data_IF_067223695835
#
_entry.id   IF_067223695835
#
_cell.length_a   1.000
_cell.length_b   1.000
_cell.length_c   1.000
_cell.angle_alpha   90.00
_cell.angle_beta   90.00
_cell.angle_gamma   90.00
#
_symmetry.space_group_name_H-M   'P 1'
#
loop_
_entity.id
_entity.type
_entity.pdbx_description
1 polymer ?
#
# COMPACT_ATOMS: atom_id res chain seq x y z
N UNK A 1 -9.71 13.39 9.37
CA UNK A 1 -8.21 13.03 9.30
C UNK A 1 -7.08 12.53 10.72
N UNK A 2 -7.20 12.09 11.08
CA UNK A 2 -6.20 11.62 12.70
C UNK A 2 -4.99 12.68 12.02
N UNK A 3 -4.51 13.59 13.11
CA UNK A 3 -3.65 14.81 12.95
C UNK A 3 -2.01 14.12 12.53
N UNK A 4 -1.70 13.01 12.89
CA UNK A 4 -0.04 12.68 12.56
C UNK A 4 -0.12 12.20 11.00
N UNK A 5 -0.97 11.72 10.06
CA UNK A 5 -1.03 11.86 8.97
C UNK A 5 -0.75 13.03 7.75
N UNK A 6 -1.61 14.37 8.70
CA UNK A 6 -0.92 16.06 7.88
C UNK A 6 0.60 16.03 8.02
N UNK A 7 1.24 15.36 9.68
CA UNK A 7 2.50 15.38 9.33
C UNK A 7 3.26 14.75 8.62
N UNK A 8 4.11 15.92 8.08
CA UNK A 8 5.27 15.77 6.89
C UNK A 8 6.41 15.06 7.05
N UNK A 9 6.86 14.71 8.37
CA UNK A 9 7.70 13.88 9.06
C UNK A 9 7.40 11.96 9.59
N UNK A 10 6.23 12.40 9.68
CA UNK A 10 5.55 11.12 9.19
C UNK A 10 5.45 10.06 7.40
N UNK A 11 5.47 10.93 6.56
CA UNK A 11 5.38 10.88 5.07
C UNK A 11 6.66 10.68 4.95
N UNK A 12 7.88 11.46 4.83
CA UNK A 12 9.23 11.25 4.87
C UNK A 12 9.88 10.25 5.89
N UNK A 13 9.39 9.66 6.79
CA UNK A 13 9.96 8.44 8.12
C UNK A 13 9.42 7.40 7.96
N UNK A 14 8.21 7.40 7.62
CA UNK A 14 6.88 6.20 7.49
C UNK A 14 7.26 5.13 5.31
N UNK A 15 7.69 6.57 4.72
CA UNK A 15 7.78 6.28 3.78
C UNK A 15 9.20 5.50 2.98
N UNK A 16 9.96 6.50 3.76
CA UNK A 16 11.57 5.99 3.81
C UNK A 16 11.56 4.28 4.32
N UNK A 17 11.10 3.89 5.34
CA UNK A 17 11.04 2.69 6.16
C UNK A 17 10.31 1.98 4.89
N UNK A 18 9.42 1.78 4.63
CA UNK A 18 8.60 0.79 3.68
C UNK A 18 9.09 1.05 2.48
N UNK A 19 9.97 1.91 2.11
CA UNK A 19 10.57 1.96 0.44
C UNK A 19 11.88 1.13 0.32
N UNK A 20 12.08 1.37 1.58
CA UNK A 20 13.74 0.85 1.93
C UNK A 20 13.30 -1.12 2.04
N UNK A 21 12.79 -1.32 2.79
CA UNK A 21 12.09 -2.82 3.40
C UNK A 21 11.83 -3.65 1.94
N UNK A 22 10.92 -2.79 1.16
CA UNK A 22 10.23 -3.02 0.05
C UNK A 22 11.01 -3.20 -1.10
N UNK A 23 12.19 -2.61 -1.33
CA UNK A 23 12.74 -2.54 -2.24
C UNK A 23 14.09 -3.17 -1.97
N UNK A 24 14.22 -4.06 -0.98
CA UNK A 24 15.50 -4.81 -0.41
C UNK A 24 14.26 -6.29 -0.42
N UNK A 25 13.40 -6.45 -0.82
CA UNK A 25 12.51 -7.96 -1.53
C UNK A 25 13.20 -7.81 -2.89
N UNK A 26 13.03 -6.92 -3.60
CA UNK A 26 13.53 -6.16 -5.06
C UNK A 26 14.45 -6.54 -5.33
N UNK A 27 15.20 -6.86 -4.61
CA UNK A 27 16.75 -6.83 -4.66
C UNK A 27 17.44 -5.43 -4.92
N UNK A 28 17.02 -4.44 -4.88
CA UNK A 28 17.12 -2.83 -4.94
C UNK A 28 18.80 -2.70 -4.43
N UNK A 29 19.16 -1.68 -4.23
CA UNK A 29 20.53 -1.20 -3.70
C UNK A 29 20.67 0.09 -3.25
N UNK A 30 19.23 0.51 -2.85
CA UNK A 30 19.76 1.82 -2.65
C UNK A 30 19.70 1.79 -0.74
N UNK A 31 20.10 3.04 -0.25
CA UNK A 31 20.28 3.07 1.44
C UNK A 31 19.11 3.97 1.66
N UNK A 32 18.97 3.58 3.24
CA UNK A 32 17.68 4.25 3.94
C UNK A 32 17.91 5.66 3.54
N UNK A 33 19.06 6.33 3.87
CA UNK A 33 19.40 7.49 3.90
C UNK A 33 19.42 8.22 2.58
N UNK A 34 19.70 7.30 1.39
CA UNK A 34 19.32 8.23 0.20
C UNK A 34 17.92 7.87 -0.25
N UNK A 35 17.13 7.26 0.07
CA UNK A 35 15.76 7.02 0.13
C UNK A 35 14.83 8.79 0.75
N UNK A 36 14.84 8.28 2.17
CA UNK A 36 14.86 9.39 3.29
C UNK A 36 15.25 11.02 3.06
N UNK A 37 16.33 10.91 2.16
CA UNK A 37 17.02 12.59 1.82
C UNK A 37 16.00 12.76 0.40
N UNK A 38 15.85 12.31 -0.29
CA UNK A 38 14.78 11.98 -1.74
C UNK A 38 13.53 12.07 -0.97
N UNK A 39 12.40 11.44 -0.07
CA UNK A 39 11.13 11.86 0.49
C UNK A 39 11.27 13.25 1.35
N UNK A 40 12.25 13.49 1.71
CA UNK A 40 12.04 14.89 2.53
C UNK A 40 12.22 16.15 1.35
N UNK A 41 13.17 15.72 0.35
CA UNK A 41 13.29 16.90 -0.80
C UNK A 41 12.28 16.91 -1.60
N UNK A 42 10.90 16.09 -1.82
CA UNK A 42 10.20 15.82 -2.56
C UNK A 42 8.63 16.55 -1.62
N UNK A 43 8.87 16.54 -0.42
CA UNK A 43 7.70 16.71 0.68
C UNK A 43 8.04 18.36 1.10
N UNK A 44 9.24 18.61 1.74
CA UNK A 44 9.44 20.01 2.02
C UNK A 44 10.10 20.60 1.49
N UNK A 45 11.41 20.46 0.35
CA UNK A 45 11.89 21.17 -0.86
C UNK A 45 11.12 22.27 -1.55
N UNK A 46 11.51 23.24 -1.33
CA UNK A 46 10.86 24.35 -2.29
C UNK A 46 11.24 24.53 -3.86
N UNK A 47 12.25 23.75 -3.88
CA UNK A 47 12.84 23.20 -5.41
C UNK A 47 12.57 22.18 -6.14
N UNK A 48 11.17 22.17 -6.40
CA UNK A 48 10.96 21.33 -7.74
C UNK A 48 11.72 20.58 -8.76
N UNK A 49 12.79 21.79 -8.91
CA UNK A 49 13.18 21.21 -10.50
C UNK A 49 14.81 20.86 -9.80
N UNK A 50 14.71 20.22 -8.76
CA UNK A 50 16.21 19.89 -8.43
C UNK A 50 15.85 18.57 -7.46
N UNK A 51 14.82 17.86 -7.34
CA UNK A 51 14.83 16.22 -6.81
C UNK A 51 15.37 15.15 -7.35
N UNK A 52 16.03 14.79 -6.73
CA UNK A 52 17.34 14.06 -7.01
C UNK A 52 16.92 12.95 -7.14
N UNK A 53 16.51 12.39 -8.37
CA UNK A 53 15.80 11.16 -8.99
C UNK A 53 17.23 9.78 -8.09
N UNK A 54 16.70 8.70 -7.35
CA UNK A 54 17.10 7.85 -6.62
C UNK A 54 17.65 7.02 -7.75
N UNK A 55 18.87 6.58 -7.44
CA UNK A 55 19.56 5.14 -8.43
C UNK A 55 18.85 4.74 -9.00
N UNK A 56 18.67 3.67 -8.04
CA UNK A 56 17.33 2.29 -8.17
C UNK A 56 16.18 2.99 -8.33
N UNK A 57 16.14 2.03 -9.77
CA UNK A 57 14.63 2.15 -10.24
C UNK A 57 13.82 1.58 -9.34
N UNK A 58 13.66 0.85 -8.43
CA UNK A 58 13.05 0.10 -7.67
C UNK A 58 12.47 1.08 -6.82
N UNK A 59 13.80 1.85 -6.01
CA UNK A 59 13.74 2.63 -4.90
C UNK A 59 12.71 3.94 -5.44
N UNK A 60 12.99 4.37 -6.60
CA UNK A 60 12.47 5.85 -7.37
C UNK A 60 10.68 4.75 -7.52
N UNK A 61 10.34 4.20 -8.11
CA UNK A 61 9.09 3.31 -8.46
C UNK A 61 8.46 3.22 -7.41
N UNK A 62 9.11 3.49 -6.04
CA UNK A 62 8.07 3.02 -4.55
C UNK A 62 7.92 4.06 -3.97
N UNK A 63 8.72 5.08 -4.23
CA UNK A 63 9.40 6.36 -3.69
C UNK A 63 8.07 6.64 -4.73
N UNK A 64 7.83 7.33 -5.56
CA UNK A 64 6.60 7.97 -6.34
C UNK A 64 6.13 7.22 -6.00
N UNK A 65 5.55 6.14 -5.64
CA UNK A 65 3.87 5.70 -5.13
C UNK A 65 3.55 5.94 -4.01
N UNK A 66 4.48 6.41 -3.38
CA UNK A 66 4.00 6.43 -1.78
C UNK A 66 3.77 7.81 -1.90
N UNK A 67 4.49 8.97 -2.29
CA UNK A 67 3.92 10.32 -2.64
C UNK A 67 2.60 10.03 -3.65
N UNK A 68 2.37 9.58 -4.26
CA UNK A 68 0.91 9.55 -4.99
C UNK A 68 -0.05 9.22 -3.98
N UNK A 69 0.27 8.26 -3.29
CA UNK A 69 -0.29 7.60 -1.92
C UNK A 69 -0.82 8.86 -0.96
N UNK A 70 0.51 9.85 -0.46
CA UNK A 70 0.36 10.86 0.60
C UNK A 70 -0.82 11.84 -0.31
N UNK A 71 -0.52 12.26 -1.51
CA UNK A 71 -1.41 13.16 -2.45
C UNK A 71 -3.14 12.33 -2.95
N UNK A 72 -3.09 11.02 -2.59
CA UNK A 72 -4.48 10.86 -2.45
C UNK A 72 -5.28 10.88 -0.78
N UNK A 73 -4.34 10.63 0.08
CA UNK A 73 -4.89 10.60 1.56
C UNK A 73 -4.93 12.05 1.85
N UNK A 74 -4.12 13.02 1.50
CA UNK A 74 -4.52 14.34 1.87
C UNK A 74 -5.20 14.84 1.07
N UNK A 75 -5.67 14.83 -0.08
CA UNK A 75 -7.04 15.66 -0.75
C UNK A 75 -8.39 14.71 -0.02
N UNK A 76 -8.16 13.57 0.27
CA UNK A 76 -9.68 12.98 1.37
C UNK A 76 -9.46 14.15 2.36
N UNK A 77 -8.80 14.02 3.16
CA UNK A 77 -8.72 14.56 4.42
C UNK A 77 -9.02 16.17 4.59
N UNK A 78 -8.15 17.16 3.17
CA UNK A 78 -8.96 18.39 2.95
C UNK A 78 -10.32 18.55 2.79
N UNK A 79 -11.13 17.25 1.88
CA UNK A 79 -12.32 17.31 1.19
C UNK A 79 -13.11 17.48 2.73
N UNK A 80 -12.94 16.04 3.67
CA UNK A 80 -13.98 16.24 5.03
C UNK A 80 -13.44 17.35 6.10
N UNK A 81 -12.67 18.02 5.69
CA UNK A 81 -12.03 19.02 6.65
C UNK A 81 -13.59 20.23 5.89
N UNK A 82 -13.26 20.73 4.49
CA UNK A 82 -14.31 21.39 3.99
C UNK A 82 -15.72 21.35 3.84
N UNK A 83 -16.13 19.68 4.06
CA UNK A 83 -17.50 19.60 4.03
C UNK A 83 -17.70 18.66 5.44
N UNK A 84 -17.54 19.67 6.35
CA UNK A 84 -18.39 19.06 7.84
C UNK A 84 -17.94 17.63 8.31
N UNK A 85 -17.37 17.04 7.85
CA UNK A 85 -17.01 15.62 8.16
C UNK A 85 -17.40 14.77 7.24
N UNK A 86 -18.17 14.77 5.95
CA UNK A 86 -18.57 14.47 4.96
C UNK A 86 -17.10 13.66 4.45
N UNK A 87 -17.36 11.84 4.95
CA UNK A 87 -16.21 10.79 4.15
C UNK A 87 -16.79 10.72 2.76
N UNK A 88 -15.80 11.58 1.70
CA UNK A 88 -15.91 11.08 0.39
C UNK A 88 -15.90 9.22 0.15
N UNK A 89 -15.43 8.37 0.60
CA UNK A 89 -14.97 7.05 0.25
C UNK A 89 -13.82 6.92 -0.84
N UNK A 90 -12.95 6.04 -0.53
CA UNK A 90 -12.04 5.59 -1.68
C UNK A 90 -12.55 5.51 -3.18
N UNK A 91 -12.15 5.62 -4.57
CA UNK A 91 -12.73 5.79 -5.76
C UNK A 91 -11.43 4.70 -6.44
N UNK A 92 -12.21 4.23 -7.33
CA UNK A 92 -11.17 2.92 -8.28
C UNK A 92 -10.27 3.99 -8.80
N UNK A 93 -11.18 5.35 -9.27
CA UNK A 93 -10.35 6.50 -10.01
C UNK A 93 -9.25 7.46 -9.37
N UNK A 94 -8.75 6.93 -7.59
CA UNK A 94 -8.41 7.36 -7.15
C UNK A 94 -6.70 6.80 -7.08
N UNK A 95 -7.19 5.19 -7.55
CA UNK A 95 -5.95 4.58 -7.77
C UNK A 95 -5.07 4.49 -9.14
N UNK A 96 -5.56 5.61 -9.87
CA UNK A 96 -5.01 5.27 -11.78
C UNK A 96 -3.51 5.40 -11.48
N UNK A 97 -3.14 6.55 -10.71
CA UNK A 97 -1.74 7.04 -10.94
C UNK A 97 -0.94 6.38 -10.11
N UNK A 98 -1.41 5.63 -9.12
CA UNK A 98 -0.63 4.63 -8.49
C UNK A 98 -0.42 3.32 -9.23
N UNK A 99 -1.38 3.23 -9.72
CA UNK A 99 -1.14 1.88 -10.92
C UNK A 99 -0.32 2.29 -12.04
N UNK A 100 -0.31 3.48 -12.75
CA UNK A 100 0.64 3.92 -13.87
C UNK A 100 2.13 3.73 -13.10
N UNK A 101 1.96 4.63 -11.70
CA UNK A 101 3.83 4.43 -11.80
C UNK A 101 4.29 3.04 -11.52
N UNK A 102 3.49 1.81 -10.78
CA UNK A 102 4.01 0.42 -10.91
C UNK A 102 3.78 -0.40 -12.50
N UNK A 103 3.29 -0.22 -13.10
CA UNK A 103 3.31 -0.56 -14.55
C UNK A 103 3.24 0.60 -15.51
N UNK A 104 4.64 0.98 -15.92
CA UNK A 104 4.91 2.27 -17.21
C UNK A 104 4.04 1.75 -18.29
N UNK A 105 3.72 0.45 -18.54
CA UNK A 105 3.02 0.52 -19.89
C UNK A 105 1.83 0.99 -19.51
N UNK A 106 0.89 0.58 -18.72
CA UNK A 106 -0.35 1.51 -18.71
C UNK A 106 -0.95 0.55 -19.12
N UNK A 107 -0.86 -0.42 -19.53
CA UNK A 107 -1.79 -1.46 -20.12
C UNK A 107 -3.72 -1.37 -19.44
N UNK A 108 -3.72 -1.57 -18.62
CA UNK A 108 -4.88 -0.97 -17.90
C UNK A 108 -5.69 0.26 -17.37
N UNK A 109 -4.82 1.15 -17.99
CA UNK A 109 -4.99 2.74 -16.91
C UNK A 109 -6.08 3.37 -16.90
N UNK A 110 -7.17 3.03 -18.29
CA UNK A 110 -8.17 3.31 -18.72
C UNK A 110 -9.38 2.85 -18.42
N UNK A 111 -8.97 1.41 -17.51
CA UNK A 111 -9.94 0.84 -16.74
C UNK A 111 -10.15 1.56 -15.16
N UNK A 112 -9.51 2.32 -15.13
CA UNK A 112 -9.17 2.94 -13.78
C UNK A 112 -10.55 4.01 -14.02
N UNK A 113 -10.72 4.67 -15.33
CA UNK A 113 -11.85 5.45 -14.96
C UNK A 113 -12.75 5.38 -16.26
N UNK A 114 -12.91 4.08 -16.71
CA UNK A 114 -14.89 3.40 -17.06
C UNK A 114 -15.28 2.62 -16.10
N UNK A 115 -16.14 3.69 -16.21
CA UNK A 115 -16.82 3.15 -14.74
C UNK A 115 -18.19 1.78 -15.79
N UNK A 116 -18.14 1.57 -16.81
CA UNK A 116 -18.64 0.09 -17.05
C UNK A 116 -18.79 -0.95 -16.22
N UNK A 117 -20.16 -1.63 -15.89
CA UNK A 117 -19.91 -2.67 -15.13
C UNK A 117 -18.92 -4.17 -15.84
N UNK A 118 -18.84 -4.02 -17.06
CA UNK A 118 -18.09 -5.33 -17.37
C UNK A 118 -16.69 -4.79 -17.39
N UNK A 119 -15.81 -3.97 -16.91
CA UNK A 119 -14.91 -3.75 -16.99
C UNK A 119 -14.55 -4.26 -15.60
N UNK A 120 -13.30 -5.47 -15.47
CA UNK A 120 -13.14 -5.98 -14.58
C UNK A 120 -12.61 -5.80 -13.55
N UNK A 121 -11.64 -4.19 -13.39
CA UNK A 121 -10.76 -3.55 -13.14
C UNK A 121 -11.70 -2.55 -11.99
N UNK A 122 -12.75 -2.41 -12.50
CA UNK A 122 -13.59 -1.31 -11.98
C UNK A 122 -14.60 -2.12 -11.44
N UNK A 123 -14.97 -2.77 -11.69
CA UNK A 123 -15.87 -4.08 -10.41
C UNK A 123 -14.61 -4.87 -9.47
N UNK A 124 -13.81 -5.51 -9.80
CA UNK A 124 -13.00 -6.02 -9.01
C UNK A 124 -12.84 -5.14 -7.74
N UNK A 125 -11.81 -3.83 -7.84
CA UNK A 125 -11.65 -3.20 -7.15
C UNK A 125 -12.60 -2.45 -6.65
N UNK A 126 -13.74 -2.15 -6.93
CA UNK A 126 -14.80 -1.05 -6.92
C UNK A 126 -15.95 -1.75 -5.88
N UNK A 127 -15.89 -3.17 -5.85
CA UNK A 127 -16.28 -4.33 -5.04
C UNK A 127 -15.92 -4.07 -3.34
N UNK A 128 -14.09 -4.31 -3.66
CA UNK A 128 -13.17 -4.23 -2.57
C UNK A 128 -13.40 -2.80 -1.85
N UNK A 129 -13.08 -1.33 -2.65
CA UNK A 129 -13.58 -0.55 -2.21
C UNK A 129 -14.86 -0.51 -1.17
N UNK A 130 -15.88 -0.80 -1.56
CA UNK A 130 -17.15 -1.02 -1.18
C UNK A 130 -17.16 -1.90 0.50
N UNK A 131 -16.15 -3.04 -0.05
CA UNK A 131 -16.75 -3.78 1.32
C UNK A 131 -15.48 -3.04 2.21
N UNK A 132 -14.43 -2.59 2.01
CA UNK A 132 -13.55 -1.95 2.87
C UNK A 132 -14.68 -0.71 3.71
N UNK A 133 -15.17 -0.23 3.05
CA UNK A 133 -16.20 1.19 3.97
C UNK A 133 -16.63 0.20 5.28
N UNK A 134 -17.31 -1.01 5.17
CA UNK A 134 -17.69 -1.48 6.19
C UNK A 134 -16.71 -2.01 7.10
N UNK A 135 -15.45 -2.62 7.30
CA UNK A 135 -14.55 -2.61 7.93
C UNK A 135 -13.95 -2.15 8.97
N UNK A 136 -14.10 -2.28 10.01
CA UNK A 136 -13.71 -1.22 11.16
C UNK A 136 -12.32 -1.35 11.79
N UNK A 137 -11.58 -2.62 11.63
CA UNK A 137 -10.79 -3.17 12.56
C UNK A 137 -9.40 -3.00 11.77
N UNK A 138 -8.41 -3.21 12.47
CA UNK A 138 -7.33 -3.41 11.36
C UNK A 138 -7.21 -4.85 10.65
N UNK A 139 -7.32 -5.92 12.11
CA UNK A 139 -7.28 -6.99 11.53
C UNK A 139 -8.38 -7.38 10.65
N UNK A 140 -9.68 -7.17 10.47
CA UNK A 140 -10.41 -7.01 9.36
C UNK A 140 -10.07 -6.61 8.16
N UNK A 141 -9.68 -5.89 8.32
CA UNK A 141 -8.76 -4.94 7.24
C UNK A 141 -7.92 -5.58 6.52
N UNK A 142 -6.86 -6.45 7.15
CA UNK A 142 -5.87 -6.51 6.87
C UNK A 142 -6.33 -8.19 6.12
N UNK A 143 -7.12 -8.22 6.89
CA UNK A 143 -7.29 -10.28 6.68
C UNK A 143 -8.42 -10.29 5.00
N UNK A 144 -9.14 -9.43 5.22
CA UNK A 144 -10.38 -9.59 3.84
C UNK A 144 -9.68 -8.49 2.51
N UNK A 145 -8.49 -7.70 2.84
CA UNK A 145 -8.03 -7.46 1.54
C UNK A 145 -6.59 -8.00 1.34
N UNK A 146 -6.10 -8.67 2.30
CA UNK A 146 -5.24 -9.91 2.08
C UNK A 146 -5.71 -11.23 0.93
N UNK A 147 -6.64 -11.35 1.21
CA UNK A 147 -7.66 -12.40 0.62
C UNK A 147 -7.58 -11.83 -0.78
N UNK A 148 -8.23 -10.49 -1.09
CA UNK A 148 -8.15 -9.78 -2.46
C UNK A 148 -6.91 -9.88 -3.03
N UNK A 149 -6.04 -9.46 -2.31
CA UNK A 149 -4.42 -9.52 -2.75
C UNK A 149 -3.75 -10.25 -3.61
N UNK A 150 -4.06 -11.10 -2.96
CA UNK A 150 -3.24 -13.16 -3.11
C UNK A 150 -3.97 -13.48 -4.35
N UNK A 151 -5.27 -13.24 -4.02
CA UNK A 151 -6.34 -14.15 -4.93
C UNK A 151 -5.86 -12.96 -6.49
N UNK A 152 -6.36 -11.98 -6.59
CA UNK A 152 -5.50 -10.61 -7.52
C UNK A 152 -4.50 -11.20 -8.10
N UNK A 153 -3.19 -11.09 -7.55
CA UNK A 153 -1.97 -11.73 -7.69
C UNK A 153 -1.83 -13.16 -8.89
N UNK A 154 -2.52 -13.73 -8.21
CA UNK A 154 -2.63 -15.77 -8.80
C UNK A 154 -3.56 -15.19 -10.55
N UNK A 155 -4.56 -14.31 -10.00
CA UNK A 155 -5.29 -14.67 -11.62
C UNK A 155 -4.88 -12.72 -12.09
N UNK A 156 -3.72 -12.58 -11.92
CA UNK A 156 -3.19 -11.12 -12.66
C UNK A 156 -4.17 -10.18 -13.14
N UNK A 157 -4.83 -10.32 -12.21
CA UNK A 157 -6.42 -8.98 -12.12
C UNK A 157 -5.63 -7.80 -13.05
N UNK A 158 -4.49 -7.30 -12.23
CA UNK A 158 -3.69 -6.18 -13.01
C UNK A 158 -2.60 -5.72 -13.41
N UNK A 159 -2.34 -7.37 -13.95
CA UNK A 159 -1.04 -7.18 -14.99
C UNK A 159 0.08 -7.85 -13.91
N UNK A 160 1.19 -7.62 -14.35
CA UNK A 160 2.88 -7.73 -13.39
C UNK A 160 2.77 -8.04 -12.32
N UNK A 161 2.53 -6.67 -12.04
CA UNK A 161 2.69 -5.95 -11.00
C UNK A 161 1.58 -5.91 -9.95
N UNK A 162 0.16 -7.22 -10.21
CA UNK A 162 -0.86 -7.03 -9.47
C UNK A 162 -0.87 -7.34 -8.17
N UNK A 163 0.64 -7.86 -7.24
CA UNK A 163 0.82 -8.16 -5.69
C UNK A 163 0.80 -6.23 -5.53
N UNK A 164 2.28 -5.96 -5.97
CA UNK A 164 2.26 -4.73 -5.74
C UNK A 164 1.60 -3.48 -5.71
N UNK A 165 0.59 -3.77 -6.98
CA UNK A 165 -0.55 -2.60 -6.78
C UNK A 165 -1.39 -2.69 -5.66
N UNK A 166 -1.94 -4.47 -5.40
CA UNK A 166 -2.91 -4.57 -3.79
C UNK A 166 -1.76 -4.23 -3.03
N UNK A 167 -0.94 -4.62 -3.07
CA UNK A 167 -0.23 -3.73 -1.30
C UNK A 167 -0.04 -2.41 -1.37
N UNK A 168 -0.20 -1.70 -2.08
CA UNK A 168 -0.52 -0.49 -1.83
C UNK A 168 -1.94 -0.25 -1.81
N UNK A 169 -2.72 -0.49 -2.36
CA UNK A 169 -4.43 -0.38 -1.67
C UNK A 169 -4.60 -0.74 -0.94
N UNK A 170 -3.69 -1.74 0.02
CA UNK A 170 -3.99 -2.09 1.42
C UNK A 170 -3.75 -0.95 2.64
N UNK A 171 -1.96 -0.14 2.13
CA UNK A 171 -1.34 0.75 2.71
C UNK A 171 -2.52 1.77 2.75
N UNK A 172 -2.90 2.10 1.58
CA UNK A 172 -3.58 3.33 1.52
C UNK A 172 -5.04 3.56 1.91
N UNK A 173 -5.48 1.88 2.09
CA UNK A 173 -6.90 2.06 2.85
C UNK A 173 -6.66 1.45 4.68
N UNK A 174 -5.92 1.18 5.07
CA UNK A 174 -5.31 1.30 6.15
C UNK A 174 -5.31 2.93 6.79
N UNK A 175 -4.53 3.86 6.22
CA UNK A 175 -4.09 4.81 6.70
C UNK A 175 -5.27 5.69 6.38
N UNK A 176 -5.90 5.47 5.35
CA UNK A 176 -7.62 6.80 5.05
C UNK A 176 -8.26 6.30 6.28
N UNK A 177 -8.48 5.31 6.54
CA UNK A 177 -9.28 4.52 7.78
C UNK A 177 -8.51 4.91 9.55
N UNK A 178 -7.16 5.33 9.06
CA UNK A 178 -6.87 5.83 10.72
C UNK A 178 -5.91 4.98 11.45
N UNK A 179 -5.62 3.78 10.72
CA UNK A 179 -4.69 2.83 10.58
C UNK A 179 -3.05 2.92 10.36
N UNK A 180 -2.21 2.72 10.73
CA UNK A 180 -0.80 2.78 10.59
C UNK A 180 -0.76 1.67 9.26
N UNK A 181 0.16 1.86 8.65
CA UNK A 181 1.04 1.10 7.20
C UNK A 181 1.67 -0.32 7.96
N UNK A 182 1.35 -1.44 6.94
CA UNK A 182 2.42 -2.30 7.53
C UNK A 182 3.89 -2.21 7.20
N UNK A 183 4.37 -1.76 7.78
CA UNK A 183 5.86 -1.34 7.93
C UNK A 183 6.81 -2.16 9.29
N UNK A 184 7.96 -2.76 8.46
CA UNK A 184 8.94 -3.72 9.65
C UNK A 184 10.20 -2.70 10.05
N UNK A 185 10.90 -2.32 10.78
CA UNK A 185 11.49 -1.64 10.78
C UNK A 185 12.76 -1.58 10.39
N UNK A 186 13.82 -0.83 9.89
CA UNK A 186 14.66 -0.81 8.66
C UNK A 186 15.83 -2.13 9.10
N UNK A 187 15.78 -1.56 10.36
CA UNK A 187 16.73 -2.63 11.48
C UNK A 187 16.52 -4.33 11.73
N UNK A 188 15.14 -4.99 11.05
CA UNK A 188 14.52 -6.02 11.27
C UNK A 188 13.70 -6.11 9.37
N UNK A 189 14.29 -5.75 8.66
CA UNK A 189 13.97 -6.05 7.28
C UNK A 189 13.92 -7.11 6.64
N UNK A 190 14.83 -8.43 7.45
CA UNK A 190 14.83 -9.75 7.55
C UNK A 190 13.63 -10.55 7.71
N UNK A 191 12.67 -10.01 8.81
CA UNK A 191 11.64 -10.64 8.93
C UNK A 191 9.92 -10.46 7.96
N UNK A 192 10.68 -9.45 6.91
CA UNK A 192 10.20 -9.54 5.18
C UNK A 192 10.27 -10.77 4.66
N UNK A 193 11.71 -10.60 4.88
CA UNK A 193 12.28 -12.08 3.61
C UNK A 193 12.09 -13.01 3.79
N UNK A 194 11.77 -13.28 5.38
CA UNK A 194 11.11 -14.75 6.24
C UNK A 194 10.23 -15.06 5.28
N UNK A 195 8.96 -14.02 5.47
CA UNK A 195 7.57 -14.62 4.86
C UNK A 195 7.23 -14.80 3.68
N UNK A 196 8.71 -14.74 2.77
CA UNK A 196 9.13 -15.00 1.00
C UNK A 196 8.10 -15.95 0.71
N UNK A 197 8.88 -17.48 1.12
CA UNK A 197 8.56 -19.20 0.92
C UNK A 197 6.99 -19.16 1.50
N UNK A 198 6.56 -18.06 2.56
CA UNK A 198 4.83 -18.67 2.86
C UNK A 198 4.24 -17.80 1.97
N UNK A 199 4.72 -16.86 1.24
CA UNK A 199 3.81 -16.29 0.35
C UNK A 199 4.31 -17.29 -0.78
N UNK A 200 5.19 -18.02 -1.55
CA UNK A 200 4.86 -18.88 -1.98
C UNK A 200 4.26 -19.95 -1.85
N UNK A 201 4.12 -20.61 -0.80
CA UNK A 201 3.33 -21.66 -0.54
C UNK A 201 1.77 -21.39 -0.53
N UNK A 202 1.63 -20.30 -0.15
CA UNK A 202 -0.26 -19.35 -0.25
C UNK A 202 -0.29 -19.53 -1.68
N UNK A 203 0.33 -19.15 -2.48
CA UNK A 203 0.09 -18.45 -3.63
C UNK A 203 -0.31 -20.32 -4.43
N UNK A 204 0.63 -21.24 -4.17
CA UNK A 204 0.24 -22.77 -4.32
C UNK A 204 -0.92 -23.01 -4.62
N UNK A 205 -1.07 -22.82 -2.85
CA UNK A 205 -2.38 -23.31 -2.18
C UNK A 205 -3.27 -22.81 -3.35
N UNK A 206 -3.70 -21.33 -3.86
CA UNK A 206 -4.58 -20.37 -3.76
C UNK A 206 -4.89 -21.19 -5.56
N UNK A 207 -3.92 -22.28 -6.07
CA UNK A 207 -3.87 -22.41 -7.33
C UNK A 207 -4.49 -23.66 -7.23
N UNK A 208 -4.82 -24.88 -6.49
CA UNK A 208 -4.72 -25.96 -6.00
C UNK A 208 -6.35 -26.60 -5.19
N UNK A 209 -6.14 -25.30 -4.20
CA UNK A 209 -7.45 -25.58 -2.84
C UNK A 209 -8.72 -24.67 -3.34
N UNK A 210 -9.44 -24.95 -2.72
CA UNK A 210 -10.74 -24.31 -2.84
C UNK A 210 -10.86 -22.83 -2.17
N UNK A 211 -11.62 -21.82 -1.57
CA UNK A 211 -11.39 -20.28 -1.34
C UNK A 211 -11.33 -20.93 0.42
N UNK A 212 -12.87 -21.42 0.72
CA UNK A 212 -12.84 -21.70 1.92
C UNK A 212 -11.25 -22.66 2.98
N UNK A 213 -10.62 -23.20 2.20
CA UNK A 213 -9.42 -23.88 2.47
C UNK A 213 -8.04 -23.57 2.64
N UNK A 214 -7.55 -22.58 1.95
CA UNK A 214 -6.50 -21.88 1.47
C UNK A 214 -6.45 -20.45 2.71
N UNK A 215 -7.80 -19.80 3.06
CA UNK A 215 -8.06 -18.58 3.46
C UNK A 215 -7.88 -18.96 4.94
N UNK A 216 -8.66 -20.45 5.04
CA UNK A 216 -8.30 -21.19 6.66
C UNK A 216 -6.87 -22.05 6.91
N UNK A 217 -6.12 -22.08 5.87
CA UNK A 217 -4.63 -22.06 5.67
C UNK A 217 -3.46 -22.28 6.59
N UNK A 218 -2.23 -22.39 6.74
CA UNK A 218 -2.08 -22.01 8.17
C UNK A 218 -0.58 -20.80 7.01
N UNK A 219 -0.35 -20.60 6.37
CA UNK A 219 0.18 -19.73 5.09
C UNK A 219 -0.27 -18.88 5.62
N UNK A 220 -1.92 -18.51 5.45
CA UNK A 220 -2.52 -17.06 5.24
C UNK A 220 -2.66 -16.71 6.29
N UNK A 221 -2.90 -17.90 7.97
CA UNK A 221 -3.28 -17.30 9.06
C UNK A 221 -1.68 -16.52 9.38
N UNK A 222 -0.55 -17.20 8.74
CA UNK A 222 0.70 -16.82 9.71
C UNK A 222 1.11 -15.22 8.97
N UNK A 223 1.42 -15.24 7.50
CA UNK A 223 0.80 -13.84 6.83
C UNK A 223 0.24 -12.69 7.08
N UNK A 224 -0.89 -12.54 7.44
CA UNK A 224 -2.09 -11.94 8.01
C UNK A 224 -1.59 -10.94 9.33
N UNK A 225 -1.08 -12.64 10.20
CA UNK A 225 -0.90 -12.28 11.71
C UNK A 225 0.50 -11.85 11.69
N UNK A 226 1.65 -11.73 11.02
CA UNK A 226 2.61 -10.91 10.58
C UNK A 226 2.09 -9.86 10.05
N UNK A 227 1.28 -9.24 9.03
CA UNK A 227 1.16 -8.05 8.51
C UNK A 227 0.05 -7.02 9.61
N UNK A 228 -0.48 -8.07 10.52
CA UNK A 228 -1.61 -7.63 12.16
C UNK A 228 -0.68 -6.52 12.94
N UNK A 229 0.46 -7.82 13.00
CA UNK A 229 1.27 -7.29 14.04
C UNK A 229 2.17 -5.98 14.19
N UNK A 230 2.72 -6.27 12.46
CA UNK A 230 3.59 -4.96 12.19
C UNK A 230 2.84 -3.49 12.13
N UNK A 231 1.67 -3.78 11.34
CA UNK A 231 0.87 -2.57 11.04
C UNK A 231 0.98 -2.12 12.98
N UNK A 232 0.32 -2.96 13.92
CA UNK A 232 -0.10 -2.64 15.39
C UNK A 232 1.12 -2.12 16.07
N UNK A 233 2.48 -2.65 15.55
CA UNK A 233 3.82 -2.14 16.46
C UNK A 233 4.03 -0.74 15.47
N UNK A 234 4.03 -0.73 14.76
CA UNK A 234 4.18 0.89 13.85
C UNK A 234 2.99 2.00 14.41
N UNK A 235 1.93 1.58 14.67
CA UNK A 235 1.18 2.46 15.28
C UNK A 235 1.59 3.39 16.66
N UNK A 236 1.76 2.18 17.33
CA UNK A 236 2.21 2.65 18.72
C UNK A 236 3.84 3.60 18.53
N UNK A 237 4.86 3.18 17.76
CA UNK A 237 5.73 4.15 17.25
C UNK A 237 5.01 5.24 16.70
N UNK A 238 4.03 5.41 15.98
CA UNK A 238 3.62 6.53 15.12
C UNK A 238 3.19 7.67 16.13
N UNK A 239 2.55 6.98 17.23
CA UNK A 239 2.19 7.68 18.38
C UNK A 239 2.78 8.48 19.72
N UNK A 240 3.94 7.80 19.27
CA UNK A 240 4.65 8.42 20.42
C UNK A 240 5.56 9.18 19.59
N UNK A 241 5.96 9.53 17.98
CA UNK A 241 6.63 10.30 17.66
C UNK A 241 6.40 11.36 16.57
N UNK A 242 4.87 11.23 15.88
CA UNK A 242 4.59 11.99 15.47
C UNK A 242 3.31 12.99 15.68
N UNK A 243 2.84 12.61 17.24
CA UNK A 243 1.94 13.51 17.81
C UNK A 243 2.79 14.80 18.76
#
# INVERSE_FOLDING_TARGET
MKEYYKNDEFWICAGADHTFNYMKMLDGKCSLAEIFNSLETRIVGSDFDHVSKLPDKYAEMLADTWMEMRRVILEKGKFIEENNGNHPGLKVSDFKDIYLLLNKDGNLYDQFTNEDENNLVYEKLGKMIKRSEELNTVDEIITEISIFLHKSHVESTFGENSLLFCWFFLQTTLIYKGFSPIVSFPNRHFEILEMEPITDSLHDEIKIKQYEEWVQGESFKILTSFWITKSKAYYEFIEENYM
#
